data_IF_676936176947
#
_entry.id   IF_676936176947
#
_cell.length_a   1.000
_cell.length_b   1.000
_cell.length_c   1.000
_cell.angle_alpha   90.00
_cell.angle_beta   90.00
_cell.angle_gamma   90.00
#
_symmetry.space_group_name_H-M   'P 1'
#
loop_
_entity.id
_entity.type
_entity.pdbx_description
1 polymer ?
#
# COMPACT_ATOMS: atom_id res chain seq x y z
N UNK A 1 0.20 10.81 -19.92
CA UNK A 1 0.69 9.81 -18.86
C UNK A 1 2.08 9.91 -18.33
N UNK A 2 2.69 9.94 -17.39
CA UNK A 2 3.92 9.94 -16.83
C UNK A 2 4.03 8.26 -16.69
N UNK A 3 4.96 7.51 -17.20
CA UNK A 3 5.55 6.27 -17.47
C UNK A 3 6.80 6.18 -16.61
N UNK A 4 7.06 4.89 -16.16
CA UNK A 4 8.28 4.48 -15.84
C UNK A 4 8.88 3.08 -16.64
N UNK A 5 9.66 3.04 -17.02
CA UNK A 5 10.42 2.00 -17.81
C UNK A 5 10.76 1.22 -16.68
N UNK A 6 10.12 -0.20 -17.04
CA UNK A 6 10.78 -1.48 -15.92
C UNK A 6 11.58 -2.32 -16.93
N UNK A 7 12.83 -2.21 -16.28
CA UNK A 7 13.65 -3.61 -17.04
C UNK A 7 13.13 -4.67 -17.57
N UNK A 8 12.90 -5.33 -19.04
CA UNK A 8 12.30 -6.73 -18.69
C UNK A 8 10.31 -6.74 -19.38
N UNK A 9 9.83 -5.50 -18.77
CA UNK A 9 8.66 -5.42 -18.66
C UNK A 9 7.57 -4.20 -19.58
N UNK A 10 6.28 -4.14 -19.39
CA UNK A 10 5.97 -3.17 -19.62
C UNK A 10 6.21 -2.22 -19.06
N UNK A 11 5.84 -0.94 -19.74
CA UNK A 11 6.06 0.71 -18.69
C UNK A 11 4.47 0.65 -17.74
N UNK A 12 5.20 1.15 -16.60
CA UNK A 12 3.80 1.16 -15.79
C UNK A 12 3.61 2.76 -15.41
N UNK A 13 2.05 3.11 -15.43
CA UNK A 13 1.54 4.72 -15.23
C UNK A 13 2.56 4.94 -13.79
N UNK A 14 2.95 5.80 -13.71
CA UNK A 14 3.59 6.44 -12.69
C UNK A 14 2.93 8.51 -12.29
N UNK A 15 3.03 8.64 -11.18
CA UNK A 15 3.03 10.30 -11.12
C UNK A 15 4.04 10.76 -11.62
N UNK A 16 3.79 12.12 -11.60
CA UNK A 16 5.11 13.27 -12.98
C UNK A 16 6.01 13.17 -12.56
N UNK A 17 6.37 13.36 -11.26
CA UNK A 17 7.89 13.38 -10.56
C UNK A 17 8.72 11.91 -10.77
N UNK A 18 8.39 10.81 -10.92
CA UNK A 18 8.42 9.45 -11.62
C UNK A 18 8.74 8.92 -12.76
N UNK A 19 8.46 10.33 -13.88
CA UNK A 19 8.30 10.36 -15.68
C UNK A 19 10.00 10.14 -15.57
N UNK A 20 9.67 9.15 -16.83
CA UNK A 20 10.94 8.86 -17.41
C UNK A 20 12.29 7.83 -16.81
N UNK A 21 12.17 7.69 -15.34
CA UNK A 21 12.89 6.87 -14.80
C UNK A 21 12.88 5.40 -14.87
N UNK A 22 14.02 4.81 -14.78
CA UNK A 22 14.25 3.50 -15.45
C UNK A 22 14.09 2.35 -14.02
N UNK A 23 13.24 1.83 -13.84
CA UNK A 23 13.34 0.83 -12.38
C UNK A 23 14.41 -0.14 -12.68
N UNK A 24 15.46 -0.53 -11.67
CA UNK A 24 16.30 -1.04 -11.78
C UNK A 24 15.76 -2.36 -11.42
N UNK A 25 16.52 -3.74 -12.66
CA UNK A 25 15.85 -4.97 -12.80
C UNK A 25 16.81 -5.63 -11.84
N UNK A 26 16.40 -7.51 -11.73
CA UNK A 26 17.16 -8.23 -10.90
C UNK A 26 18.74 -8.17 -10.99
N UNK A 27 19.41 -8.09 -12.16
CA UNK A 27 20.74 -8.22 -12.32
C UNK A 27 21.87 -6.94 -11.37
N UNK A 28 21.32 -5.74 -11.95
CA UNK A 28 21.79 -4.66 -11.53
C UNK A 28 21.86 -4.58 -9.41
N UNK A 29 20.79 -5.29 -9.14
CA UNK A 29 20.29 -5.13 -7.88
C UNK A 29 21.28 -6.27 -6.72
N UNK A 30 21.52 -7.85 -7.59
CA UNK A 30 22.07 -8.62 -7.17
C UNK A 30 23.75 -8.50 -7.15
N UNK A 31 24.16 -7.97 -8.26
CA UNK A 31 25.31 -7.42 -8.66
C UNK A 31 25.69 -6.34 -7.28
N UNK A 32 24.78 -5.08 -7.08
CA UNK A 32 25.29 -4.22 -6.12
C UNK A 32 25.64 -5.03 -4.51
N UNK A 33 24.80 -6.25 -3.97
CA UNK A 33 24.54 -7.09 -2.88
C UNK A 33 25.55 -7.65 -2.67
N UNK A 34 25.94 -8.65 -4.20
CA UNK A 34 27.20 -9.44 -4.32
C UNK A 34 28.72 -8.38 -3.95
N UNK A 35 28.73 -7.64 -4.79
CA UNK A 35 29.63 -6.00 -4.48
C UNK A 35 29.75 -6.13 -2.92
N UNK A 36 29.22 -5.50 -2.30
CA UNK A 36 28.60 -5.11 -0.65
C UNK A 36 29.53 -6.05 0.23
N UNK A 37 28.48 -7.20 -0.04
CA UNK A 37 28.94 -8.30 0.85
C UNK A 37 29.77 -9.12 0.62
N UNK A 38 30.88 -9.17 -1.05
CA UNK A 38 32.05 -9.92 -0.98
C UNK A 38 33.39 -8.68 -0.14
N UNK A 39 32.67 -7.60 -0.26
CA UNK A 39 33.90 -7.13 0.71
C UNK A 39 33.93 -7.06 2.15
N UNK A 40 32.74 -7.44 2.63
CA UNK A 40 32.57 -7.51 3.95
C UNK A 40 33.13 -9.28 4.59
N UNK A 41 32.43 -10.03 3.22
CA UNK A 41 33.08 -11.71 3.52
C UNK A 41 34.58 -11.63 3.59
N UNK A 42 35.35 -10.76 2.41
CA UNK A 42 36.48 -10.59 2.84
C UNK A 42 37.56 -10.40 3.65
N UNK A 43 36.73 -9.51 4.48
CA UNK A 43 37.36 -8.82 5.68
C UNK A 43 36.93 -9.89 6.73
N UNK A 44 35.79 -10.71 7.05
CA UNK A 44 35.52 -11.37 7.52
C UNK A 44 36.38 -12.56 7.61
N UNK A 45 36.67 -13.17 6.46
CA UNK A 45 37.41 -14.79 6.04
C UNK A 45 38.79 -14.31 6.49
N UNK A 46 39.33 -12.90 6.22
CA UNK A 46 40.74 -12.98 6.56
C UNK A 46 41.03 -12.79 8.07
N UNK A 47 39.96 -12.25 8.97
CA UNK A 47 39.39 -12.31 10.63
C UNK A 47 39.84 -14.07 11.19
N UNK A 48 38.77 -14.31 10.55
CA UNK A 48 38.60 -15.98 11.02
C UNK A 48 40.17 -16.80 10.36
N UNK A 49 40.35 -16.40 9.07
CA UNK A 49 42.08 -17.25 8.97
C UNK A 49 43.03 -16.66 9.86
N UNK A 50 43.22 -15.20 10.25
CA UNK A 50 44.17 -14.84 11.40
C UNK A 50 43.65 -15.20 12.73
N UNK A 51 42.30 -15.39 13.16
CA UNK A 51 41.99 -16.41 14.71
C UNK A 51 42.23 -17.75 14.62
N UNK A 52 42.56 -18.44 13.27
CA UNK A 52 42.49 -19.89 12.82
C UNK A 52 44.15 -20.05 13.19
N UNK A 53 44.68 -19.30 12.62
CA UNK A 53 46.51 -18.93 12.66
C UNK A 53 47.05 -18.61 14.47
N UNK A 54 46.26 -18.11 14.81
CA UNK A 54 46.64 -17.75 16.45
C UNK A 54 46.11 -19.34 17.36
N UNK A 55 45.04 -19.94 17.47
CA UNK A 55 44.23 -21.08 18.07
C UNK A 55 45.88 -21.91 17.41
N UNK A 56 46.61 -21.84 16.57
CA UNK A 56 48.16 -23.15 16.47
C UNK A 56 48.79 -22.64 17.63
N UNK A 57 49.20 -21.63 18.19
CA UNK A 57 49.65 -21.14 18.88
C UNK A 57 51.30 -21.15 18.29
N UNK A 58 51.11 -21.09 16.99
CA UNK A 58 52.46 -20.44 16.46
C UNK A 58 53.13 -18.69 15.73
N UNK A 59 51.29 -18.30 16.16
CA UNK A 59 51.38 -16.78 15.54
C UNK A 59 51.70 -15.83 16.97
N UNK A 60 52.44 -14.87 17.27
CA UNK A 60 52.78 -13.98 17.78
C UNK A 60 51.00 -13.58 18.18
N UNK A 61 50.62 -13.05 19.62
CA UNK A 61 49.34 -12.64 20.06
C UNK A 61 49.30 -10.95 19.62
N UNK A 62 50.20 -10.26 19.70
CA UNK A 62 50.34 -8.70 19.17
C UNK A 62 49.91 -8.43 17.87
N UNK A 63 50.55 -9.41 16.83
CA UNK A 63 50.73 -9.55 15.41
C UNK A 63 48.97 -9.90 14.85
N UNK A 64 48.54 -10.66 15.62
CA UNK A 64 47.14 -11.41 15.15
C UNK A 64 45.91 -10.09 15.52
N UNK A 65 45.95 -9.46 17.14
CA UNK A 65 45.54 -8.39 17.37
C UNK A 65 45.68 -7.21 16.48
N UNK A 66 46.92 -6.48 15.72
CA UNK A 66 46.90 -6.02 14.82
C UNK A 66 46.05 -6.06 14.03
N UNK A 67 46.23 -7.20 13.19
CA UNK A 67 45.37 -7.64 11.85
C UNK A 67 43.82 -7.56 12.26
N UNK A 68 43.36 -7.98 13.30
CA UNK A 68 42.41 -8.01 13.58
C UNK A 68 41.67 -6.97 13.62
N UNK A 69 42.43 -5.56 14.22
CA UNK A 69 42.15 -4.63 14.85
C UNK A 69 42.15 -3.34 13.27
N UNK A 70 43.17 -4.26 11.99
CA UNK A 70 42.97 -3.68 10.87
C UNK A 70 41.27 -4.31 10.14
N UNK A 71 40.68 -5.37 9.93
CA UNK A 71 39.87 -5.96 9.39
C UNK A 71 38.56 -5.04 10.04
N UNK A 72 38.35 -4.72 11.46
CA UNK A 72 37.68 -4.31 12.34
C UNK A 72 37.04 -2.56 11.44
N UNK A 73 38.62 -2.02 11.63
CA UNK A 73 38.16 -0.71 11.13
C UNK A 73 38.18 -0.56 9.24
N UNK A 74 38.80 -1.42 8.73
CA UNK A 74 38.12 -1.14 7.68
C UNK A 74 36.89 -2.03 7.23
N UNK A 75 36.03 -2.74 8.14
CA UNK A 75 34.97 -2.74 7.67
C UNK A 75 33.64 -1.75 8.60
N UNK A 76 34.59 -1.22 9.57
CA UNK A 76 33.70 0.66 9.93
C UNK A 76 33.75 1.00 9.03
N UNK A 77 34.93 1.36 8.50
CA UNK A 77 35.26 2.42 7.57
C UNK A 77 34.32 2.01 6.09
N UNK A 78 34.40 0.92 5.73
CA UNK A 78 33.38 0.74 4.49
C UNK A 78 32.04 0.86 4.83
N UNK A 79 31.40 0.25 6.02
CA UNK A 79 30.08 0.58 6.39
C UNK A 79 30.04 2.05 6.63
N UNK A 80 30.74 2.90 6.86
CA UNK A 80 30.18 4.30 7.46
C UNK A 80 30.58 5.01 5.42
N UNK A 81 31.22 4.58 4.54
CA UNK A 81 30.95 4.92 3.67
C UNK A 81 30.33 4.69 2.71
N UNK A 82 29.19 3.69 3.05
CA UNK A 82 28.42 3.16 2.20
C UNK A 82 26.92 3.37 3.05
N UNK A 83 26.90 3.70 4.39
CA UNK A 83 25.89 5.00 4.81
C UNK A 83 25.80 6.19 4.72
N UNK A 84 27.17 7.15 4.58
CA UNK A 84 27.14 8.17 4.06
C UNK A 84 26.99 8.35 2.60
N UNK A 85 27.14 7.66 1.71
CA UNK A 85 27.02 7.64 0.27
C UNK A 85 25.31 7.32 0.23
N UNK A 86 24.46 6.44 0.98
CA UNK A 86 23.26 6.32 1.18
C UNK A 86 22.43 7.44 1.60
N UNK A 87 23.14 8.11 2.25
CA UNK A 87 22.26 9.30 3.38
C UNK A 87 22.31 10.02 1.97
N UNK A 88 23.61 10.52 1.65
CA UNK A 88 23.74 11.19 0.45
C UNK A 88 23.12 11.62 -0.93
N UNK A 89 23.16 10.31 -1.65
CA UNK A 89 22.85 9.81 -2.85
C UNK A 89 21.89 9.13 -3.10
N UNK A 90 21.71 8.11 -2.21
CA UNK A 90 21.02 6.71 -2.16
C UNK A 90 21.49 5.45 -2.50
N UNK A 91 22.99 5.60 -2.60
CA UNK A 91 23.84 4.46 -2.88
C UNK A 91 24.60 4.15 -1.98
N UNK A 92 24.92 2.73 -1.68
CA UNK A 92 26.04 2.17 -1.08
C UNK A 92 27.15 1.86 -2.34
N UNK A 93 28.75 0.99 -1.36
CA UNK A 93 29.61 1.24 -2.73
C UNK A 93 29.17 0.30 -3.88
N UNK A 94 28.29 -0.73 -3.42
CA UNK A 94 27.91 -2.05 -4.65
C UNK A 94 26.66 -1.21 -5.54
N UNK A 95 26.32 -0.36 -4.62
CA UNK A 95 24.71 0.09 -5.79
C UNK A 95 25.74 1.43 -6.93
N UNK A 96 27.29 1.90 -6.28
CA UNK A 96 27.39 2.98 -7.24
C UNK A 96 27.66 2.02 -8.80
N UNK A 97 28.82 0.96 -7.87
CA UNK A 97 29.29 0.07 -8.91
C UNK A 97 28.47 -0.93 -10.17
N UNK A 98 27.07 -1.13 -9.80
CA UNK A 98 26.58 -1.39 -10.66
C UNK A 98 24.92 -0.67 -11.44
N UNK A 99 25.35 1.02 -10.89
CA UNK A 99 24.61 1.87 -11.46
C UNK A 99 23.09 2.15 -10.98
N UNK A 100 22.84 1.53 -10.07
CA UNK A 100 21.24 1.64 -8.62
C UNK A 100 21.28 2.66 -8.11
N UNK A 101 20.34 3.12 -7.70
CA UNK A 101 20.36 3.96 -6.38
C UNK A 101 18.80 3.55 -5.86
N UNK A 102 18.87 4.23 -4.41
CA UNK A 102 17.28 4.19 -4.10
C UNK A 102 17.00 5.69 -3.99
N UNK A 103 15.41 5.63 -4.47
CA UNK A 103 15.11 7.00 -4.26
C UNK A 103 13.51 6.81 -3.44
N UNK A 104 13.03 7.77 -2.85
CA UNK A 104 11.89 7.96 -2.19
C UNK A 104 10.41 7.16 -3.25
N UNK A 105 9.51 6.89 -3.00
CA UNK A 105 8.54 6.94 -4.14
C UNK A 105 7.57 8.19 -4.33
N UNK A 106 7.29 8.84 -3.04
CA UNK A 106 6.64 10.03 -3.33
C UNK A 106 7.68 11.34 -3.75
N UNK A 107 8.88 11.21 -3.62
CA UNK A 107 9.71 12.55 -4.01
C UNK A 107 10.17 12.36 -4.91
N UNK A 108 10.40 11.32 -5.93
CA UNK A 108 11.60 11.08 -6.46
C UNK A 108 12.85 11.23 -6.77
N UNK A 109 13.21 11.54 -5.16
CA UNK A 109 14.70 12.24 -4.93
C UNK A 109 15.38 11.25 -3.76
N UNK A 110 16.49 10.79 -3.52
CA UNK A 110 17.21 10.33 -2.28
C UNK A 110 16.64 11.15 -0.72
N UNK A 111 16.10 9.74 -0.33
CA UNK A 111 15.29 10.15 1.15
C UNK A 111 15.99 9.56 2.48
N UNK A 112 17.00 10.18 3.08
CA UNK A 112 17.87 9.34 3.71
C UNK A 112 17.19 8.85 5.23
N UNK A 113 16.46 8.99 5.59
CA UNK A 113 15.23 8.63 6.28
C UNK A 113 14.92 6.95 5.70
N UNK A 114 14.02 6.95 5.06
CA UNK A 114 13.54 5.60 4.44
C UNK A 114 14.46 5.00 3.75
N UNK A 115 15.96 5.50 3.47
CA UNK A 115 17.07 4.78 2.72
C UNK A 115 17.55 4.17 4.21
N UNK A 116 17.94 4.59 4.90
CA UNK A 116 18.53 4.16 6.47
C UNK A 116 17.30 2.84 6.90
N UNK A 117 16.19 3.55 7.07
CA UNK A 117 14.94 2.25 7.38
C UNK A 117 15.08 0.65 6.68
N UNK A 118 15.13 1.07 5.53
CA UNK A 118 15.37 0.09 4.11
C UNK A 118 16.51 -0.66 4.81
N UNK A 119 17.51 0.05 4.75
CA UNK A 119 18.84 -1.11 5.39
C UNK A 119 19.01 -1.63 6.50
N UNK A 120 18.22 -1.02 7.34
CA UNK A 120 18.08 -1.89 9.03
C UNK A 120 17.19 -2.65 9.01
N UNK A 121 16.02 -2.83 8.21
CA UNK A 121 15.75 -3.72 8.03
C UNK A 121 15.93 -4.88 7.36
N UNK A 122 16.29 -4.44 5.78
CA UNK A 122 17.43 -5.86 5.36
C UNK A 122 18.24 -6.52 5.96
N UNK A 123 19.34 -5.18 6.90
CA UNK A 123 19.77 -5.91 7.79
C UNK A 123 19.21 -6.95 9.04
N UNK A 124 18.27 -6.77 9.44
CA UNK A 124 17.46 -7.84 10.61
C UNK A 124 17.35 -9.21 9.96
N UNK A 125 16.79 -9.27 8.67
CA UNK A 125 16.57 -10.33 8.17
C UNK A 125 17.90 -10.99 7.93
N UNK A 126 18.89 -10.08 7.20
CA UNK A 126 20.40 -10.63 6.98
C UNK A 126 21.26 -11.17 7.92
N UNK A 127 21.13 -10.68 9.24
CA UNK A 127 22.42 -11.30 10.16
C UNK A 127 21.55 -12.76 10.42
N UNK A 128 20.50 -13.29 11.05
CA UNK A 128 20.24 -14.12 11.52
C UNK A 128 19.65 -15.57 10.35
N UNK A 129 20.31 -14.98 9.23
CA UNK A 129 20.02 -15.93 8.01
C UNK A 129 21.44 -15.94 7.12
N UNK A 130 22.20 -15.11 7.25
CA UNK A 130 23.43 -15.13 6.42
C UNK A 130 22.64 -14.65 5.29
N UNK A 131 21.64 -13.54 4.94
CA UNK A 131 21.31 -12.80 3.43
C UNK A 131 20.43 -13.76 2.87
N UNK A 132 20.15 -15.08 3.64
CA UNK A 132 19.35 -15.64 2.89
C UNK A 132 18.02 -15.52 2.69
N UNK A 133 17.63 -15.17 4.06
CA UNK A 133 15.87 -14.25 3.93
C UNK A 133 15.60 -12.99 3.39
N UNK A 134 16.69 -12.78 3.40
CA UNK A 134 16.78 -11.20 2.79
C UNK A 134 16.78 -11.41 1.34
N UNK A 135 17.52 -12.20 0.45
CA UNK A 135 17.40 -12.40 -0.92
C UNK A 135 16.14 -13.70 -1.08
N UNK A 136 15.59 -14.00 -0.77
CA UNK A 136 13.80 -14.81 -1.28
C UNK A 136 13.15 -14.01 -0.60
N UNK A 137 12.82 -13.25 -0.21
CA UNK A 137 11.88 -12.14 -0.08
C UNK A 137 12.11 -11.08 -0.80
N UNK A 138 13.46 -10.80 -1.17
CA UNK A 138 13.16 -9.58 -2.29
C UNK A 138 12.94 -10.29 -3.92
N UNK A 139 13.46 -11.53 -3.91
CA UNK A 139 12.58 -12.19 -5.04
C UNK A 139 11.39 -12.57 -5.49
N UNK A 140 10.70 -13.25 -4.48
CA UNK A 140 9.04 -13.40 -4.32
C UNK A 140 8.18 -12.33 -4.16
N UNK A 141 8.90 -11.49 -3.79
CA UNK A 141 7.90 -10.29 -3.23
C UNK A 141 7.95 -9.40 -4.55
N UNK A 142 8.30 -9.35 -5.89
CA UNK A 142 8.34 -8.16 -6.82
C UNK A 142 7.19 -7.78 -7.56
N UNK A 143 6.94 -6.55 -7.00
CA UNK A 143 5.81 -6.11 -7.93
C UNK A 143 5.90 -5.74 -9.21
N UNK A 144 5.00 -4.92 -10.24
CA UNK A 144 5.10 -4.44 -11.42
C UNK A 144 6.11 -3.54 -11.50
N UNK A 145 6.61 -2.75 -10.66
CA UNK A 145 7.65 -1.72 -10.95
C UNK A 145 9.12 -2.48 -10.42
N UNK A 146 9.48 -3.86 -10.05
CA UNK A 146 10.44 -4.50 -9.71
C UNK A 146 10.27 -4.04 -8.31
N UNK A 147 8.90 -3.76 -7.42
CA UNK A 147 9.43 -3.04 -5.92
C UNK A 147 9.58 -4.28 -5.35
N UNK A 148 10.05 -4.46 -4.43
CA UNK A 148 10.47 -6.02 -3.29
C UNK A 148 9.22 -5.33 -1.94
N UNK A 149 9.31 -6.41 -1.75
CA UNK A 149 8.20 -6.16 0.29
C UNK A 149 9.41 -5.12 1.02
N UNK A 150 10.93 -4.46 0.88
CA UNK A 150 11.59 -3.60 1.74
C UNK A 150 11.02 -2.71 1.06
N UNK A 151 11.04 -2.35 -0.24
CA UNK A 151 10.70 -1.41 -1.21
C UNK A 151 9.60 -0.62 -0.69
N UNK A 152 8.36 -1.66 -0.67
CA UNK A 152 7.07 -1.26 -0.14
C UNK A 152 7.07 -0.70 1.53
N UNK A 153 7.46 -1.37 1.94
CA UNK A 153 7.23 -0.93 3.54
C UNK A 153 8.25 0.14 4.15
N UNK A 154 9.23 0.37 3.35
CA UNK A 154 10.49 1.63 3.72
C UNK A 154 9.83 2.53 2.39
N UNK A 155 8.80 2.37 1.78
CA UNK A 155 8.38 3.86 0.94
C UNK A 155 9.73 4.13 -0.34
N UNK A 156 10.19 2.98 -0.55
CA UNK A 156 11.36 3.51 -1.72
C UNK A 156 11.20 2.67 -2.79
N UNK A 157 12.14 3.32 -4.36
CA UNK A 157 12.07 2.95 -5.31
C UNK A 157 13.10 2.47 -5.82
N UNK A 158 13.87 1.31 -6.13
CA UNK A 158 15.55 1.24 -6.84
C UNK A 158 15.52 1.34 -8.29
N UNK A 159 16.09 2.32 -8.34
CA UNK A 159 16.12 3.28 -10.37
C UNK A 159 17.70 2.91 -10.68
N UNK A 160 17.72 3.07 -12.00
CA UNK A 160 18.51 3.39 -12.26
C UNK A 160 19.57 4.48 -12.32
N UNK A 161 20.85 4.58 -11.63
CA UNK A 161 21.72 5.57 -11.47
C UNK A 161 21.91 6.97 -12.66
N UNK A 162 21.57 6.18 -14.01
CA UNK A 162 21.70 7.07 -15.32
C UNK A 162 20.38 7.27 -15.06
N UNK A 163 19.18 7.56 -14.79
CA UNK A 163 18.29 7.70 -15.11
C UNK A 163 17.99 9.02 -14.12
N UNK A 164 17.61 10.24 -14.79
CA UNK A 164 17.17 11.60 -14.29
C UNK A 164 16.29 11.65 -14.66
N UNK A 165 15.31 11.96 -12.64
CA UNK A 165 13.50 12.27 -13.08
C UNK A 165 13.56 14.08 -13.68
N UNK A 166 12.80 14.24 -14.07
CA UNK A 166 12.31 15.64 -14.93
C UNK A 166 12.82 16.72 -13.42
N UNK A 167 13.72 17.63 -13.65
CA UNK A 167 14.45 18.42 -12.83
C UNK A 167 13.64 19.39 -12.28
N UNK A 168 13.28 18.84 -11.25
CA UNK A 168 12.73 19.47 -9.66
C UNK A 168 12.41 21.21 -10.58
N UNK A 169 11.39 21.79 -10.79
CA UNK A 169 11.18 23.80 -11.13
C UNK A 169 11.96 23.74 -9.67
N UNK A 170 12.30 24.47 -9.20
CA UNK A 170 12.55 24.94 -7.94
C UNK A 170 11.32 24.98 -7.14
N UNK A 171 11.13 24.46 -5.95
CA UNK A 171 9.99 24.59 -5.09
C UNK A 171 9.78 26.24 -4.81
N UNK A 172 9.09 27.07 -5.50
CA UNK A 172 8.48 28.15 -5.60
C UNK A 172 7.55 27.68 -5.02
N UNK A 173 7.28 27.97 -4.21
CA UNK A 173 6.29 27.82 -2.87
C UNK A 173 4.83 27.73 -3.52
N UNK A 174 3.81 26.76 -2.89
CA UNK A 174 2.88 26.51 -2.55
C UNK A 174 2.45 27.81 -1.53
N UNK A 175 2.36 29.16 -1.87
CA UNK A 175 1.50 30.09 -0.98
C UNK A 175 0.18 29.99 -1.26
N UNK A 176 -0.50 29.69 -2.05
CA UNK A 176 -2.43 29.76 -2.29
C UNK A 176 -2.52 28.95 -1.30
N UNK A 177 -2.09 27.81 -1.04
CA UNK A 177 -3.18 26.77 -0.18
C UNK A 177 -2.67 27.22 1.14
N UNK A 178 -1.90 27.15 1.72
CA UNK A 178 -1.73 27.97 3.24
C UNK A 178 -2.55 29.12 3.37
N UNK A 179 -2.39 30.04 2.01
CA UNK A 179 -3.22 31.60 2.43
C UNK A 179 -4.77 31.43 2.53
N UNK A 180 -4.81 30.54 1.27
CA UNK A 180 -6.52 29.96 1.40
C UNK A 180 -7.06 29.21 2.97
N UNK A 181 -6.65 28.76 3.64
CA UNK A 181 -6.68 28.01 4.67
C UNK A 181 -6.47 28.84 5.99
N UNK A 182 -5.67 29.76 6.11
CA UNK A 182 -5.61 30.86 7.08
C UNK A 182 -6.05 31.82 6.50
N UNK A 183 -6.85 31.88 5.39
CA UNK A 183 -8.17 33.38 5.31
C UNK A 183 -9.14 32.82 5.55
N UNK A 184 -9.17 31.51 5.42
CA UNK A 184 -10.60 30.69 5.65
C UNK A 184 -10.87 30.14 7.02
N UNK A 185 -9.52 30.10 7.98
CA UNK A 185 -9.59 30.24 9.35
C UNK A 185 -10.03 31.09 10.20
N UNK A 186 -9.22 32.54 9.07
CA UNK A 186 -9.65 34.23 10.02
C UNK A 186 -11.07 34.07 9.54
N UNK A 187 -11.94 33.73 8.56
CA UNK A 187 -12.90 34.12 8.39
C UNK A 187 -14.11 33.75 9.35
N UNK A 188 -13.75 31.93 9.84
CA UNK A 188 -14.21 31.36 10.85
C UNK A 188 -14.45 31.77 12.06
N UNK A 189 -13.58 32.96 12.35
CA UNK A 189 -12.97 33.52 13.93
C UNK A 189 -13.69 34.47 14.44
N UNK A 190 -14.51 35.16 13.41
CA UNK A 190 -14.56 36.53 13.72
C UNK A 190 -16.14 36.30 14.39
N UNK A 191 -16.45 36.99 15.73
CA UNK A 191 -17.62 37.21 16.29
C UNK A 191 -18.80 37.55 15.69
N UNK A 192 -19.75 37.11 15.60
CA UNK A 192 -20.75 37.18 15.02
C UNK A 192 -21.70 37.51 15.78
N UNK A 193 -22.12 39.18 15.51
CA UNK A 193 -23.00 39.69 16.34
C UNK A 193 -24.44 38.71 16.34
N UNK A 194 -25.54 37.95 17.00
CA UNK A 194 -26.49 37.70 16.70
C UNK A 194 -27.21 39.03 17.43
N UNK A 195 -28.02 40.19 16.59
CA UNK A 195 -28.84 40.72 16.97
C UNK A 195 -30.39 40.07 17.29
N UNK A 196 -30.64 39.96 18.45
CA UNK A 196 -32.21 38.78 18.73
C UNK A 196 -33.13 40.06 18.42
N UNK A 197 -33.97 39.69 17.86
CA UNK A 197 -34.98 40.05 16.92
C UNK A 197 -36.18 38.82 17.21
N UNK A 198 -37.36 39.54 17.50
CA UNK A 198 -38.55 38.94 18.62
C UNK A 198 -39.06 37.88 18.30
N UNK A 199 -39.40 36.50 18.81
CA UNK A 199 -40.15 35.62 18.86
C UNK A 199 -41.43 35.93 18.40
N UNK A 200 -42.14 35.20 17.73
CA UNK A 200 -43.43 34.86 17.83
C UNK A 200 -43.79 33.44 17.89
N UNK A 201 -45.05 33.59 19.36
CA UNK A 201 -45.36 32.30 19.93
C UNK A 201 -46.81 31.56 18.61
N UNK A 202 -46.32 30.32 18.91
CA UNK A 202 -47.16 29.16 18.50
C UNK A 202 -48.04 28.53 19.58
N UNK A 203 -49.43 28.19 18.94
CA UNK A 203 -50.48 27.62 19.50
C UNK A 203 -50.46 25.94 20.11
N UNK A 204 -50.38 25.90 21.00
CA UNK A 204 -50.95 24.55 22.03
C UNK A 204 -51.73 23.70 21.31
N UNK A 205 -51.62 22.46 21.08
CA UNK A 205 -53.00 21.52 20.45
C UNK A 205 -52.11 20.20 21.82
N UNK A 206 -52.88 20.16 22.88
CA UNK A 206 -52.89 18.73 23.76
C UNK A 206 -53.17 17.79 23.00
N UNK A 207 -52.78 16.45 23.23
CA UNK A 207 -52.82 15.04 22.51
C UNK A 207 -52.79 13.91 24.07
N UNK A 208 -53.88 13.53 24.76
CA UNK A 208 -53.93 12.75 25.52
C UNK A 208 -53.20 11.42 25.04
N UNK A 209 -52.31 10.47 26.16
CA UNK A 209 -52.45 8.96 25.79
C UNK A 209 -53.24 8.58 26.33
N UNK A 210 -53.86 7.38 25.93
CA UNK A 210 -54.07 6.55 26.82
C UNK A 210 -52.90 5.52 27.74
N UNK A 211 -53.14 4.40 28.23
CA UNK A 211 -52.21 4.06 29.24
C UNK A 211 -52.14 2.32 29.22
N UNK A 212 -50.90 1.51 29.25
CA UNK A 212 -50.67 0.11 29.58
C UNK A 212 -50.28 -1.23 28.57
N UNK A 213 -48.63 -1.20 28.76
CA UNK A 213 -48.36 -2.42 28.50
C UNK A 213 -46.80 -2.32 29.11
N UNK A 214 -46.11 -2.62 30.67
CA UNK A 214 -45.28 -3.13 30.68
C UNK A 214 -45.11 -4.73 30.67
N UNK A 215 -44.19 -5.18 30.18
CA UNK A 215 -42.34 -5.67 30.43
C UNK A 215 -41.55 -5.78 29.42
N UNK A 216 -40.41 -5.60 29.59
CA UNK A 216 -39.26 -6.43 29.57
C UNK A 216 -37.71 -5.42 29.46
N UNK A 217 -37.10 -5.50 30.44
CA UNK A 217 -35.77 -5.24 29.84
C UNK A 217 -34.90 -5.94 29.72
N UNK A 218 -34.27 -6.40 28.13
CA UNK A 218 -33.53 -6.27 27.21
C UNK A 218 -32.35 -5.89 27.38
N UNK A 219 -31.11 -6.24 28.26
CA UNK A 219 -30.34 -6.38 28.82
C UNK A 219 -28.89 -6.13 27.48
N UNK A 220 -28.85 -4.70 26.80
CA UNK A 220 -28.14 -4.99 25.60
C UNK A 220 -26.74 -4.91 26.36
N UNK A 221 -26.04 -6.16 25.80
CA UNK A 221 -24.55 -6.21 26.04
C UNK A 221 -24.20 -5.05 25.38
N UNK A 222 -23.46 -4.05 25.93
CA UNK A 222 -22.30 -3.23 25.07
C UNK A 222 -21.26 -4.38 24.89
N UNK A 223 -20.65 -4.79 23.46
CA UNK A 223 -19.12 -5.29 23.22
C UNK A 223 -18.91 -4.07 22.47
N UNK A 224 -18.01 -3.33 23.73
CA UNK A 224 -16.78 -2.55 23.36
C UNK A 224 -16.33 -3.25 22.78
N UNK A 225 -15.95 -2.87 21.65
CA UNK A 225 -14.76 -2.91 20.42
C UNK A 225 -14.44 -1.59 19.65
N UNK A 226 -13.11 -1.13 19.88
CA UNK A 226 -13.39 0.01 19.07
C UNK A 226 -12.49 -0.01 17.20
N UNK A 227 -13.55 0.09 16.75
CA UNK A 227 -13.29 -0.02 15.49
C UNK A 227 -13.09 1.60 14.72
N UNK A 228 -11.92 1.60 14.25
CA UNK A 228 -11.26 2.71 14.51
C UNK A 228 -11.85 3.62 13.26
N UNK A 229 -13.01 4.25 13.33
CA UNK A 229 -13.43 5.68 12.36
C UNK A 229 -12.60 6.43 11.59
N UNK A 230 -11.77 5.84 10.61
CA UNK A 230 -10.93 6.34 10.06
C UNK A 230 -11.10 5.97 8.70
N UNK A 231 -11.89 5.19 7.96
CA UNK A 231 -12.01 5.29 6.55
C UNK A 231 -13.19 5.81 6.03
N UNK A 232 -13.95 6.81 6.30
CA UNK A 232 -14.97 8.23 5.97
C UNK A 232 -14.40 8.96 4.87
N UNK A 233 -13.43 9.48 4.67
CA UNK A 233 -12.67 10.82 4.59
C UNK A 233 -11.83 11.28 3.87
N UNK A 234 -11.31 10.38 2.93
CA UNK A 234 -9.96 11.02 1.92
C UNK A 234 -9.86 10.43 0.45
N UNK A 235 -10.42 9.13 0.49
CA UNK A 235 -9.60 8.33 -0.95
C UNK A 235 -11.33 7.86 -2.18
N UNK A 236 -12.27 7.75 -1.07
CA UNK A 236 -13.68 7.22 -1.98
C UNK A 236 -14.09 8.13 -3.09
N UNK A 237 -13.98 9.62 -2.75
CA UNK A 237 -14.32 10.55 -3.18
C UNK A 237 -13.53 10.46 -4.81
N UNK A 238 -12.07 10.05 -4.20
CA UNK A 238 -11.22 10.84 -5.71
C UNK A 238 -11.42 9.54 -6.48
N UNK A 239 -11.64 8.22 -6.22
CA UNK A 239 -11.83 6.79 -7.01
C UNK A 239 -13.14 6.56 -7.40
N UNK A 240 -14.26 6.90 -6.89
CA UNK A 240 -15.82 7.45 -7.84
C UNK A 240 -15.36 8.32 -8.80
N UNK A 241 -14.95 9.62 -9.18
CA UNK A 241 -14.52 10.65 -9.51
C UNK A 241 -13.91 9.94 -11.06
N UNK A 242 -12.89 9.48 -10.91
CA UNK A 242 -11.55 9.11 -11.95
C UNK A 242 -12.30 8.11 -12.76
N UNK A 243 -12.83 6.34 -12.06
CA UNK A 243 -13.76 6.06 -11.96
C UNK A 243 -14.96 5.78 -13.17
N UNK A 244 -15.24 6.84 -12.37
CA UNK A 244 -17.04 7.97 -14.26
C UNK A 244 -16.23 8.17 -14.78
N UNK A 245 -15.45 8.84 -15.45
CA UNK A 245 -14.80 9.66 -16.81
C UNK A 245 -14.60 8.43 -17.34
N UNK A 246 -13.89 7.70 -16.80
CA UNK A 246 -13.32 6.29 -17.61
C UNK A 246 -14.08 5.79 -17.88
N UNK A 247 -15.08 4.92 -17.58
CA UNK A 247 -16.11 4.88 -17.63
C UNK A 247 -17.38 5.03 -18.90
N UNK A 248 -17.39 6.31 -18.73
CA UNK A 248 -17.93 6.80 -20.24
C UNK A 248 -17.03 6.71 -21.21
N UNK A 249 -15.62 7.02 -21.30
CA UNK A 249 -15.19 7.33 -22.39
C UNK A 249 -14.97 5.53 -22.88
N UNK A 250 -14.59 4.54 -22.24
CA UNK A 250 -14.19 3.45 -22.88
C UNK A 250 -16.26 2.57 -23.20
N UNK A 251 -16.82 3.40 -22.48
CA UNK A 251 -18.00 2.63 -23.16
C UNK A 251 -18.44 3.29 -24.56
N UNK A 252 -18.35 4.51 -24.60
CA UNK A 252 -17.93 5.45 -26.16
C UNK A 252 -16.80 4.52 -27.40
N UNK A 253 -15.78 4.01 -27.02
CA UNK A 253 -15.05 3.67 -27.67
C UNK A 253 -14.90 2.00 -27.66
N UNK A 254 -16.36 1.37 -27.13
CA UNK A 254 -16.42 0.22 -27.47
C UNK A 254 -15.23 -1.21 -26.63
N UNK A 255 -14.66 -0.65 -26.07
CA UNK A 255 -14.02 -1.37 -25.13
C UNK A 255 -13.90 -2.37 -24.25
N UNK A 256 -15.30 -2.50 -23.83
CA UNK A 256 -15.78 -3.13 -22.33
C UNK A 256 -17.06 -3.65 -23.26
N UNK A 257 -16.94 -5.27 -22.89
CA UNK A 257 -18.16 -6.10 -23.40
C UNK A 257 -19.26 -5.65 -22.78
N UNK A 258 -20.54 -5.87 -24.21
CA UNK A 258 -21.98 -5.30 -23.73
C UNK A 258 -22.35 -5.80 -22.34
N UNK A 259 -23.12 -5.59 -21.23
CA UNK A 259 -23.98 -5.85 -20.28
C UNK A 259 -22.28 -6.18 -19.21
N UNK A 260 -21.39 -6.02 -19.56
CA UNK A 260 -20.30 -5.84 -18.23
C UNK A 260 -20.46 -4.97 -17.37
N UNK A 261 -20.41 -5.25 -15.94
CA UNK A 261 -20.25 -4.21 -15.13
C UNK A 261 -18.84 -3.89 -14.70
N UNK A 262 -18.03 -2.82 -14.21
CA UNK A 262 -16.93 -2.46 -14.10
C UNK A 262 -16.61 -2.47 -12.12
N UNK A 263 -15.72 -3.39 -12.09
CA UNK A 263 -15.56 -3.25 -10.44
C UNK A 263 -14.15 -3.12 -10.37
N UNK A 264 -14.06 -2.26 -9.59
CA UNK A 264 -12.57 -1.46 -9.31
C UNK A 264 -12.05 -1.94 -7.66
N UNK A 265 -10.99 -2.52 -7.78
CA UNK A 265 -10.71 -3.11 -6.30
C UNK A 265 -9.58 -1.75 -5.97
N UNK A 266 -9.41 -1.96 -4.37
CA UNK A 266 -8.56 -1.08 -3.50
C UNK A 266 -6.69 -0.61 -4.10
N UNK A 267 -6.62 -2.33 -5.10
CA UNK A 267 -5.32 -1.87 -5.47
C UNK A 267 -5.41 -1.17 -6.91
N UNK A 268 -6.72 -0.63 -7.23
CA UNK A 268 -6.51 -0.21 -8.91
C UNK A 268 -6.72 -1.26 -9.78
N UNK A 269 -7.26 -2.09 -9.42
CA UNK A 269 -7.35 -3.26 -10.39
C UNK A 269 -8.72 -3.05 -10.77
N UNK A 270 -8.93 -3.40 -12.50
CA UNK A 270 -10.05 -2.98 -12.87
C UNK A 270 -10.81 -4.19 -13.47
N UNK A 271 -11.65 -4.98 -13.06
CA UNK A 271 -11.95 -6.21 -13.68
C UNK A 271 -13.86 -5.82 -13.86
N UNK A 272 -13.93 -5.95 -15.17
CA UNK A 272 -15.08 -6.41 -16.06
C UNK A 272 -16.07 -7.49 -15.68
N UNK A 273 -17.13 -7.52 -14.98
CA UNK A 273 -17.94 -8.63 -14.62
C UNK A 273 -19.21 -8.37 -15.69
N UNK A 274 -18.98 -9.99 -15.38
CA UNK A 274 -20.25 -10.55 -16.92
C UNK A 274 -21.18 -11.27 -16.20
N UNK A 275 -20.95 -11.99 -15.74
CA UNK A 275 -21.77 -13.21 -15.01
C UNK A 275 -21.45 -13.05 -13.87
N UNK A 276 -20.37 -13.88 -13.12
CA UNK A 276 -20.23 -14.25 -11.84
C UNK A 276 -18.39 -14.40 -11.95
N UNK A 277 -18.41 -14.04 -10.72
CA UNK A 277 -16.82 -13.82 -9.81
C UNK A 277 -16.67 -13.57 -8.32
N UNK A 278 -15.90 -15.02 -8.27
CA UNK A 278 -15.50 -15.38 -6.47
C UNK A 278 -14.58 -14.88 -6.14
N UNK A 279 -14.66 -14.06 -4.99
CA UNK A 279 -13.32 -12.97 -4.43
C UNK A 279 -13.24 -13.75 -3.00
N UNK A 280 -11.64 -13.30 -3.18
CA UNK A 280 -11.16 -14.44 -2.04
C UNK A 280 -9.80 -14.32 -2.01
N UNK A 281 -9.11 -14.32 -0.75
CA UNK A 281 -7.49 -15.22 -0.68
C UNK A 281 -7.07 -16.30 -1.61
N UNK A 282 -7.73 -16.80 -1.99
CA UNK A 282 -7.84 -18.32 -2.33
C UNK A 282 -8.79 -18.84 -2.89
N UNK A 283 -9.23 -17.88 -3.74
CA UNK A 283 -11.07 -18.40 -4.01
C UNK A 283 -10.77 -19.74 -4.85
N UNK A 284 -12.27 -20.14 -4.67
CA UNK A 284 -12.29 -21.83 -5.44
C UNK A 284 -14.03 -21.41 -5.69
N UNK A 285 -13.78 -21.97 -7.72
CA UNK A 285 -14.72 -22.36 -7.89
C UNK A 285 -15.51 -23.73 -7.98
N UNK A 286 -16.00 -24.18 -6.30
CA UNK A 286 -16.29 -25.97 -6.81
C UNK A 286 -17.84 -25.75 -6.50
N UNK A 287 -18.76 -26.67 -7.04
CA UNK A 287 -20.01 -26.85 -6.93
C UNK A 287 -20.92 -26.22 -7.52
N UNK A 288 -21.58 -25.24 -6.93
CA UNK A 288 -22.86 -24.37 -7.58
C UNK A 288 -22.31 -23.46 -8.10
N UNK A 289 -21.27 -23.33 -7.61
CA UNK A 289 -19.57 -22.26 -8.36
C UNK A 289 -18.98 -22.44 -9.25
N UNK A 290 -18.95 -23.75 -9.94
CA UNK A 290 -17.74 -24.55 -10.71
C UNK A 290 -18.08 -23.70 -12.39
N UNK A 291 -16.81 -23.44 -12.90
CA UNK A 291 -16.69 -22.50 -13.64
C UNK A 291 -16.92 -20.93 -13.98
N UNK A 292 -17.33 -20.79 -12.95
CA UNK A 292 -17.23 -19.26 -12.50
C UNK A 292 -15.89 -18.68 -12.50
N UNK A 293 -15.74 -17.36 -12.87
CA UNK A 293 -14.27 -16.45 -13.07
C UNK A 293 -14.03 -16.54 -10.94
N UNK A 294 -12.62 -16.64 -10.89
CA UNK A 294 -12.03 -16.26 -9.49
C UNK A 294 -11.31 -14.46 -9.40
N UNK A 295 -10.80 -14.03 -8.49
CA UNK A 295 -10.49 -13.27 -8.32
C UNK A 295 -9.63 -13.03 -7.04
N UNK A 296 -8.03 -13.45 -6.95
CA UNK A 296 -7.19 -13.42 -5.75
C UNK A 296 -7.07 -12.27 -5.23
N UNK A 297 -7.37 -12.16 -4.00
CA UNK A 297 -6.49 -10.63 -3.66
C UNK A 297 -5.84 -11.26 -2.89
N UNK A 298 -4.36 -10.26 -2.34
CA UNK A 298 -3.21 -10.69 -1.73
C UNK A 298 -4.11 -10.34 -0.31
N UNK A 299 -3.88 -10.85 0.54
CA UNK A 299 -4.14 -11.02 1.98
C UNK A 299 -3.45 -10.98 3.06
N UNK A 300 -2.38 -10.34 3.66
CA UNK A 300 -1.39 -11.07 4.23
C UNK A 300 -1.62 -10.83 5.93
N UNK A 301 -2.92 -10.16 6.70
CA UNK A 301 -3.08 -10.32 6.94
C UNK A 301 -4.34 -11.29 7.74
N UNK A 302 -4.68 -12.12 6.32
CA UNK A 302 -5.82 -12.98 6.65
C UNK A 302 -7.04 -12.69 7.05
N UNK A 303 -7.65 -11.25 6.67
CA UNK A 303 -8.80 -10.33 7.28
C UNK A 303 -9.77 -11.36 5.74
N UNK A 304 -9.27 -11.71 4.62
CA UNK A 304 -9.91 -11.80 3.89
C UNK A 304 -10.50 -13.49 4.06
N UNK A 305 -11.59 -14.61 3.71
CA UNK A 305 -11.57 -15.54 3.91
C UNK A 305 -10.94 -16.14 2.26
N UNK A 306 -10.95 -17.36 2.10
CA UNK A 306 -10.22 -17.95 1.29
C UNK A 306 -11.72 -17.85 0.03
N UNK A 307 -12.69 -18.15 0.16
CA UNK A 307 -13.96 -17.45 -0.46
C UNK A 307 -14.34 -16.78 0.04
N UNK A 308 -14.22 -15.32 -0.03
CA UNK A 308 -14.75 -14.27 1.03
C UNK A 308 -16.49 -14.04 0.23
N UNK A 309 -16.51 -13.57 -0.78
CA UNK A 309 -17.87 -12.80 -1.67
C UNK A 309 -18.09 -13.16 -2.48
N UNK A 310 -19.23 -13.70 -3.49
CA UNK A 310 -19.86 -13.71 -4.71
C UNK A 310 -20.32 -12.26 -5.21
N UNK A 311 -19.91 -11.84 -6.46
CA UNK A 311 -20.45 -10.98 -6.96
C UNK A 311 -21.00 -11.68 -8.46
N UNK A 312 -22.22 -11.66 -8.75
CA UNK A 312 -23.32 -11.82 -10.04
C UNK A 312 -23.71 -10.44 -10.68
N UNK A 313 -23.88 -10.46 -11.73
CA UNK A 313 -24.60 -9.69 -12.71
C UNK A 313 -25.71 -10.59 -13.06
N UNK A 314 -27.06 -10.10 -12.54
CA UNK A 314 -28.53 -10.42 -12.99
C UNK A 314 -29.37 -9.26 -13.51
N UNK A 315 -29.99 -8.97 -15.21
CA UNK A 315 -30.53 -8.16 -15.37
C UNK A 315 -29.60 -6.76 -15.55
N UNK A 316 -28.29 -6.43 -15.38
CA UNK A 316 -27.46 -5.54 -15.61
C UNK A 316 -27.35 -5.14 -14.10
N UNK A 317 -27.62 -5.48 -13.00
CA UNK A 317 -27.36 -5.28 -11.79
C UNK A 317 -26.41 -6.19 -10.88
N UNK A 318 -25.57 -5.64 -10.69
CA UNK A 318 -24.29 -6.20 -9.59
C UNK A 318 -25.34 -6.86 -8.20
N UNK A 319 -25.44 -8.13 -7.99
CA UNK A 319 -25.53 -8.72 -6.90
C UNK A 319 -24.40 -9.51 -6.16
N UNK A 320 -24.02 -8.88 -4.92
CA UNK A 320 -22.94 -9.28 -3.41
C UNK A 320 -23.74 -10.32 -2.76
N UNK A 321 -23.01 -11.37 -2.58
CA UNK A 321 -23.40 -12.85 -1.51
C UNK A 321 -22.11 -12.79 -0.60
N UNK A 322 -22.11 -12.66 0.66
CA UNK A 322 -21.33 -13.31 1.50
C UNK A 322 -21.06 -14.89 1.27
N UNK A 323 -20.13 -15.72 1.55
CA UNK A 323 -19.73 -16.49 0.95
C UNK A 323 -19.48 -17.62 2.60
N UNK A 324 -20.24 -17.09 4.03
CA UNK A 324 -19.91 -17.05 5.09
C UNK A 324 -18.03 -16.64 5.93
N UNK A 325 -17.87 -15.45 5.33
CA UNK A 325 -16.76 -14.71 5.86
C UNK A 325 -16.88 -14.56 7.20
N UNK A 326 -15.11 -14.73 7.66
CA UNK A 326 -15.00 -14.41 8.98
C UNK A 326 -15.61 -13.09 9.67
N UNK A 327 -14.77 -12.17 8.78
CA UNK A 327 -14.83 -10.95 9.02
C UNK A 327 -16.38 -10.01 8.79
N UNK A 328 -17.29 -10.80 8.09
CA UNK A 328 -18.16 -10.18 7.35
C UNK A 328 -18.04 -8.80 6.01
N UNK A 329 -19.24 -8.76 5.42
CA UNK A 329 -19.66 -8.41 4.01
C UNK A 329 -20.31 -7.01 4.56
N UNK A 330 -19.79 -5.71 4.28
CA UNK A 330 -20.61 -4.99 4.21
C UNK A 330 -20.85 -3.87 2.69
N UNK A 331 -22.18 -3.67 2.91
CA UNK A 331 -22.13 -2.34 1.38
C UNK A 331 -22.17 -0.90 1.93
N UNK A 332 -21.44 0.23 1.55
CA UNK A 332 -21.97 1.62 1.58
C UNK A 332 -22.30 2.03 0.53
N UNK A 333 -23.51 2.63 0.64
CA UNK A 333 -24.43 3.73 -0.82
C UNK A 333 -23.45 5.15 -0.97
N UNK A 334 -23.69 5.66 -1.30
CA UNK A 334 -23.61 6.89 -1.83
C UNK A 334 -23.89 7.84 -1.03
N UNK A 335 -24.69 7.57 -0.03
CA UNK A 335 -25.74 8.81 0.47
C UNK A 335 -25.17 7.99 2.07
N UNK A 336 -23.86 7.35 2.17
CA UNK A 336 -23.21 6.97 3.23
C UNK A 336 -23.93 6.09 4.53
N UNK A 337 -25.26 5.23 3.85
CA UNK A 337 -26.29 4.05 4.53
C UNK A 337 -25.16 3.08 3.94
N UNK A 338 -24.79 2.22 5.33
CA UNK A 338 -23.96 0.90 5.38
C UNK A 338 -25.32 0.29 5.83
N UNK A 339 -24.91 -1.49 4.71
CA UNK A 339 -26.01 -2.47 5.13
C UNK A 339 -24.35 -3.73 5.33
N UNK A 340 -24.71 -4.26 6.55
CA UNK A 340 -24.30 -5.48 6.55
C UNK A 340 -24.76 -6.86 6.01
N UNK A 341 -24.34 -7.82 5.21
CA UNK A 341 -24.82 -8.73 4.53
C UNK A 341 -25.16 -9.70 5.49
N UNK A 342 -26.09 -10.92 5.62
CA UNK A 342 -26.06 -12.10 6.60
C UNK A 342 -25.63 -12.98 5.29
N UNK A 343 -24.80 -13.81 5.87
CA UNK A 343 -24.00 -14.90 4.86
C UNK A 343 -25.00 -15.70 3.89
N UNK A 344 -24.95 -16.00 2.70
CA UNK A 344 -25.65 -16.75 1.42
C UNK A 344 -26.83 -15.62 1.28
N UNK A 345 -27.10 -14.41 1.74
CA UNK A 345 -28.21 -13.73 1.19
C UNK A 345 -27.68 -12.99 0.41
N UNK A 346 -28.29 -12.97 -1.08
CA UNK A 346 -27.75 -12.33 -2.34
C UNK A 346 -28.46 -10.70 -2.28
N UNK A 347 -27.54 -9.81 -1.79
CA UNK A 347 -28.22 -8.27 -1.74
C UNK A 347 -27.81 -7.57 -3.22
N UNK A 348 -28.24 -6.87 -3.63
CA UNK A 348 -28.08 -5.63 -4.98
C UNK A 348 -27.53 -4.31 -4.12
N UNK A 349 -26.29 -4.10 -5.09
CA UNK A 349 -25.22 -3.23 -5.15
C UNK A 349 -25.14 -2.55 -6.18
N UNK A 350 -25.79 -0.87 -6.24
CA UNK A 350 -25.67 -0.46 -7.24
C UNK A 350 -24.68 0.34 -7.96
N UNK A 351 -24.45 0.62 -8.83
CA UNK A 351 -23.41 1.71 -9.38
C UNK A 351 -23.17 3.17 -8.05
N UNK A 352 -21.91 3.03 -7.89
CA UNK A 352 -21.27 3.39 -6.86
C UNK A 352 -21.12 3.19 -5.66
N UNK A 353 -21.86 1.76 -5.12
CA UNK A 353 -21.71 1.14 -4.00
C UNK A 353 -20.19 0.67 -3.97
N UNK A 354 -19.94 0.83 -2.74
CA UNK A 354 -18.65 0.64 -1.68
C UNK A 354 -18.86 -0.95 -1.21
N UNK A 355 -18.19 -1.63 -1.46
CA UNK A 355 -18.10 -3.53 -0.96
C UNK A 355 -16.91 -3.39 -0.23
N UNK A 356 -17.45 -3.36 1.05
CA UNK A 356 -16.19 -3.47 2.10
C UNK A 356 -16.13 -5.31 2.25
N UNK A 357 -14.93 -5.95 2.52
CA UNK A 357 -15.05 -7.03 3.39
C UNK A 357 -13.42 -7.23 3.85
N UNK A 358 -13.64 -7.79 5.25
CA UNK A 358 -11.78 -7.60 5.95
C UNK A 358 -11.72 -6.42 5.72
N UNK A 359 -10.32 -6.03 5.45
CA UNK A 359 -9.69 -4.94 5.45
C UNK A 359 -9.75 -4.47 3.78
N UNK A 360 -10.30 -4.55 2.72
CA UNK A 360 -10.61 -4.80 1.69
C UNK A 360 -11.74 -4.11 0.92
N UNK A 361 -11.42 -3.62 -0.34
CA UNK A 361 -12.66 -2.65 -0.84
C UNK A 361 -12.63 -2.75 -2.32
N UNK A 362 -13.82 -2.60 -2.70
CA UNK A 362 -14.10 -2.77 -4.23
C UNK A 362 -15.18 -2.26 -4.62
N UNK A 363 -15.07 -0.96 -5.62
CA UNK A 363 -16.17 -0.21 -5.60
C UNK A 363 -17.17 -0.30 -6.74
N UNK A 364 -18.15 -0.51 -6.86
CA UNK A 364 -19.11 -1.11 -8.23
C UNK A 364 -19.44 0.21 -9.37
N UNK A 365 -18.32 0.48 -10.24
CA UNK A 365 -18.32 1.52 -11.31
C UNK A 365 -19.33 0.93 -12.21
N UNK A 366 -20.33 2.06 -12.57
CA UNK A 366 -21.92 1.44 -13.55
C UNK A 366 -21.08 1.41 -15.48
#
# INVERSE_FOLDING_TARGET
MAEIRVEGRVPVTVPDHLDGLVAAGNTPRVSAHVVDVSVTAVLLAAAGATFAWHSTGTAPGVVVLVILACCLVAALVHGAISVLGLVGQGQTVGMRVAGVRWIGIETGAPDPARNLLKLALEMIFALPTAGVATALVSYYSQGEMNRTWFDRICGTLSVRAESEAPARLPAQQLPEEREIVEEACEQLDAPRHYTLLDTPTLPSLEETLPPGHEPVPQEVVASDSPVPSTWASVDTARLLSDSRAQSDLERSIGLRPKGAVRLVFDDGTKFDLVDALVVGRAPTASGEREGMATYTLADEECAVSKSHLLLRVREGAVFVEDLASTNGTRLSTRNGTERSLTPGEPVEAPPGTLILFGTRMVLVSG
#
